data_IF_704806065362
#
_entry.id   IF_704806065362
#
_cell.length_a   1.000
_cell.length_b   1.000
_cell.length_c   1.000
_cell.angle_alpha   90.00
_cell.angle_beta   90.00
_cell.angle_gamma   90.00
#
_symmetry.space_group_name_H-M   'P 1'
#
loop_
_entity.id
_entity.type
_entity.pdbx_description
1 polymer ?
#
# COMPACT_ATOMS: atom_id res chain seq x y z
N UNK A 1 -29.13 22.87 -2.62
CA UNK A 1 -29.23 21.47 -3.06
C UNK A 1 -28.39 20.84 -3.27
N UNK A 2 -28.10 19.67 -1.76
CA UNK A 2 -27.08 18.93 -2.03
C UNK A 2 -26.78 17.91 -3.06
N UNK A 3 -25.98 17.79 -3.58
CA UNK A 3 -25.91 16.62 -4.97
C UNK A 3 -25.27 15.31 -3.90
N UNK A 4 -25.98 14.19 -3.67
CA UNK A 4 -25.24 12.98 -3.14
C UNK A 4 -24.90 12.00 -3.45
N UNK A 5 -23.45 12.02 -3.63
CA UNK A 5 -23.05 11.55 -4.38
C UNK A 5 -22.33 9.69 -4.09
N UNK A 6 -23.08 8.16 -4.27
CA UNK A 6 -22.38 7.33 -3.49
C UNK A 6 -21.53 6.33 -4.52
N UNK A 7 -20.18 6.12 -3.84
CA UNK A 7 -19.52 5.69 -4.85
C UNK A 7 -19.34 3.92 -4.73
N UNK A 8 -19.62 3.33 -5.05
CA UNK A 8 -19.31 1.86 -5.11
C UNK A 8 -17.57 1.41 -5.65
N UNK A 9 -17.11 0.33 -4.86
CA UNK A 9 -15.78 0.17 -4.99
C UNK A 9 -15.57 -1.21 -4.91
N UNK A 10 -15.04 -1.84 -6.38
CA UNK A 10 -14.40 -3.74 -5.73
C UNK A 10 -13.33 -3.92 -6.46
N UNK A 11 -12.95 -5.05 -5.45
CA UNK A 11 -11.36 -5.25 -5.42
C UNK A 11 -10.96 -6.94 -5.78
N UNK A 12 -10.51 -6.77 -7.13
CA UNK A 12 -10.43 -8.31 -7.59
C UNK A 12 -9.01 -8.43 -7.56
N UNK A 13 -8.85 -9.74 -7.07
CA UNK A 13 -7.40 -10.12 -6.77
C UNK A 13 -7.57 -10.96 -8.15
N UNK A 14 -5.87 -11.83 -8.68
CA UNK A 14 -5.65 -12.82 -9.69
C UNK A 14 -4.22 -13.25 -9.34
N UNK A 15 -3.69 -14.40 -9.89
CA UNK A 15 -2.81 -14.75 -10.00
C UNK A 15 -2.34 -15.19 -11.50
N UNK A 16 -1.00 -15.46 -11.84
CA UNK A 16 -0.89 -16.19 -13.36
C UNK A 16 0.69 -16.48 -13.36
N UNK A 17 0.39 -17.86 -13.48
CA UNK A 17 2.12 -18.40 -13.85
C UNK A 17 2.43 -17.73 -14.86
N UNK A 18 4.38 -16.84 -14.60
CA UNK A 18 4.97 -16.73 -15.65
C UNK A 18 6.14 -17.59 -15.57
N UNK A 19 6.26 -17.83 -16.85
CA UNK A 19 8.16 -18.73 -17.74
C UNK A 19 8.80 -17.95 -17.97
N UNK A 20 10.30 -18.20 -17.55
CA UNK A 20 11.07 -17.16 -17.66
C UNK A 20 11.82 -18.02 -18.24
N UNK A 21 13.23 -18.00 -19.45
CA UNK A 21 14.51 -18.24 -19.39
C UNK A 21 15.89 -17.29 -19.06
N UNK A 22 16.51 -17.47 -17.95
CA UNK A 22 17.40 -16.79 -17.57
C UNK A 22 18.56 -16.42 -18.93
N UNK A 23 18.36 -14.81 -18.80
CA UNK A 23 19.20 -14.67 -19.69
C UNK A 23 20.50 -14.48 -19.56
N UNK A 24 21.09 -14.84 -18.98
CA UNK A 24 22.33 -15.01 -18.28
C UNK A 24 23.26 -16.71 -18.56
N UNK A 25 22.47 -17.51 -17.60
CA UNK A 25 22.88 -18.98 -17.16
C UNK A 25 21.81 -19.38 -18.29
N UNK A 26 21.10 -19.20 -18.80
CA UNK A 26 19.84 -20.39 -19.56
C UNK A 26 18.62 -21.09 -18.93
N UNK A 27 19.26 -20.83 -17.88
CA UNK A 27 18.14 -21.86 -16.78
C UNK A 27 16.48 -21.60 -16.76
N UNK A 28 15.54 -22.20 -16.75
CA UNK A 28 14.62 -21.68 -17.26
C UNK A 28 13.82 -21.85 -15.69
N UNK A 29 13.21 -20.91 -15.43
CA UNK A 29 12.35 -20.78 -14.23
C UNK A 29 10.95 -20.44 -13.99
N UNK A 30 10.00 -20.38 -13.38
CA UNK A 30 8.77 -20.16 -12.99
C UNK A 30 8.63 -19.47 -11.62
N UNK A 31 7.81 -18.17 -12.03
CA UNK A 31 7.02 -17.42 -10.75
C UNK A 31 5.30 -17.34 -10.75
N UNK A 32 4.71 -16.92 -9.66
CA UNK A 32 3.53 -16.86 -9.62
C UNK A 32 3.48 -15.12 -9.54
N UNK A 33 2.71 -14.52 -10.61
CA UNK A 33 2.35 -13.27 -10.50
C UNK A 33 1.26 -13.21 -9.71
N UNK A 34 0.97 -12.30 -8.30
CA UNK A 34 -0.03 -12.20 -8.27
C UNK A 34 -0.16 -10.39 -8.03
N UNK A 35 -1.66 -9.88 -7.88
CA UNK A 35 -1.87 -8.32 -8.38
C UNK A 35 -3.35 -8.63 -7.85
N UNK A 36 -3.70 -7.31 -7.74
CA UNK A 36 -4.94 -6.56 -6.65
C UNK A 36 -5.43 -5.21 -7.29
N UNK A 37 -6.75 -5.47 -8.35
CA UNK A 37 -6.79 -4.16 -8.90
C UNK A 37 -8.41 -3.45 -8.06
N UNK A 38 -8.18 -2.24 -7.84
CA UNK A 38 -9.56 -1.48 -7.33
C UNK A 38 -10.52 -0.65 -8.75
N UNK A 39 -11.43 -1.45 -8.48
CA UNK A 39 -12.52 -0.25 -9.20
C UNK A 39 -13.66 0.25 -8.50
N UNK A 40 -14.08 1.52 -9.62
CA UNK A 40 -15.08 1.94 -8.98
C UNK A 40 -15.95 2.73 -9.54
N UNK A 41 -17.58 2.95 -8.89
CA UNK A 41 -18.01 3.78 -9.80
C UNK A 41 -19.06 4.56 -8.89
N UNK A 42 -19.56 5.44 -9.44
CA UNK A 42 -20.73 6.27 -8.67
C UNK A 42 -22.33 6.27 -9.02
N UNK A 43 -22.84 6.19 -8.03
CA UNK A 43 -24.45 6.51 -8.52
C UNK A 43 -24.91 8.27 -7.77
N UNK A 44 -25.41 8.75 -8.59
CA UNK A 44 -26.21 10.33 -8.55
C UNK A 44 -27.42 9.63 -7.43
N UNK A 45 -28.01 10.49 -6.50
CA UNK A 45 -28.95 10.13 -5.46
C UNK A 45 -29.27 8.76 -4.86
N UNK A 46 -28.42 7.44 -5.09
CA UNK A 46 -28.60 6.25 -5.01
C UNK A 46 -29.34 5.88 -6.12
N UNK A 47 -29.53 6.34 -6.92
CA UNK A 47 -30.30 5.24 -8.21
C UNK A 47 -29.26 4.61 -9.08
N UNK A 48 -29.60 3.64 -9.58
CA UNK A 48 -28.68 2.69 -10.25
C UNK A 48 -27.62 2.13 -9.29
N UNK A 49 -27.75 1.65 -7.92
CA UNK A 49 -27.08 1.00 -7.61
C UNK A 49 -26.40 -0.27 -7.60
N UNK A 50 -27.09 -1.43 -8.34
CA UNK A 50 -26.58 -2.55 -8.72
C UNK A 50 -25.67 -2.25 -10.09
N UNK A 51 -26.24 -1.32 -10.79
CA UNK A 51 -25.61 -0.28 -11.97
C UNK A 51 -24.32 -0.49 -12.13
N UNK A 52 -24.16 0.31 -11.17
CA UNK A 52 -23.00 1.39 -10.39
C UNK A 52 -22.01 0.02 -9.60
N UNK A 53 -22.36 -0.69 -8.97
CA UNK A 53 -21.84 -2.07 -8.68
C UNK A 53 -21.42 -2.84 -9.66
N UNK A 54 -21.75 -3.09 -10.65
CA UNK A 54 -21.63 -4.04 -11.99
C UNK A 54 -20.59 -3.73 -12.50
N UNK A 55 -20.41 -2.47 -12.53
CA UNK A 55 -19.46 -1.40 -13.16
C UNK A 55 -18.50 -1.23 -12.84
N UNK A 56 -18.09 -1.24 -11.13
CA UNK A 56 -17.35 -1.24 -10.64
C UNK A 56 -16.44 -2.14 -10.48
N UNK A 57 -17.41 -3.54 -10.52
CA UNK A 57 -16.56 -4.88 -10.64
C UNK A 57 -16.09 -5.40 -11.75
N UNK A 58 -16.94 -4.81 -13.00
CA UNK A 58 -16.22 -4.88 -14.32
C UNK A 58 -14.96 -4.05 -14.64
N UNK A 59 -14.50 -2.95 -13.87
CA UNK A 59 -13.27 -1.71 -14.46
C UNK A 59 -11.76 -2.24 -12.86
N UNK A 60 -12.79 -2.99 -11.88
CA UNK A 60 -11.59 -4.09 -11.17
C UNK A 60 -10.91 -5.17 -11.76
N UNK A 61 -12.15 -6.12 -13.22
CA UNK A 61 -11.35 -7.11 -13.40
C UNK A 61 -10.46 -6.84 -14.27
N UNK A 62 -11.25 -5.93 -15.16
CA UNK A 62 -10.77 -5.43 -16.67
C UNK A 62 -9.16 -4.79 -16.25
N UNK A 63 -8.85 -3.91 -14.94
CA UNK A 63 -7.93 -3.71 -14.47
C UNK A 63 -6.87 -4.57 -14.17
N UNK A 64 -7.45 -5.59 -13.50
CA UNK A 64 -6.59 -6.76 -13.42
C UNK A 64 -5.94 -7.84 -14.16
N UNK A 65 -6.79 -8.14 -14.94
CA UNK A 65 -6.22 -8.77 -16.15
C UNK A 65 -5.63 -7.63 -16.86
N UNK A 66 -5.53 -6.69 -16.90
CA UNK A 66 -4.50 -5.68 -17.71
C UNK A 66 -2.94 -6.00 -16.50
N UNK A 67 -3.45 -5.54 -15.62
CA UNK A 67 -2.15 -5.90 -14.83
C UNK A 67 -1.42 -7.10 -14.55
N UNK A 68 -2.03 -8.44 -14.63
CA UNK A 68 -1.56 -9.70 -15.07
C UNK A 68 -1.02 -10.03 -16.08
N UNK A 69 -1.21 -8.89 -17.33
CA UNK A 69 -0.55 -9.52 -18.31
C UNK A 69 0.81 -8.36 -18.62
N UNK A 70 0.50 -7.33 -18.21
CA UNK A 70 1.65 -6.17 -18.45
C UNK A 70 2.89 -6.35 -17.03
N UNK A 71 2.46 -6.12 -16.18
CA UNK A 71 3.24 -6.25 -14.92
C UNK A 71 4.17 -7.32 -14.77
N UNK A 72 5.28 -7.24 -13.98
CA UNK A 72 6.48 -8.08 -13.92
C UNK A 72 6.62 -7.65 -12.59
N UNK A 73 7.58 -8.60 -11.97
CA UNK A 73 7.93 -8.79 -10.76
C UNK A 73 9.53 -8.80 -10.66
N UNK A 74 10.12 -8.53 -9.94
CA UNK A 74 11.96 -8.61 -9.89
C UNK A 74 12.15 -10.01 -9.45
N UNK A 75 12.15 -11.01 -10.04
CA UNK A 75 12.84 -12.25 -9.41
C UNK A 75 14.12 -12.47 -9.92
N UNK A 76 14.88 -13.27 -9.08
CA UNK A 76 16.05 -13.19 -9.28
C UNK A 76 16.19 -14.88 -10.11
N UNK A 77 17.13 -14.86 -11.15
CA UNK A 77 17.75 -16.46 -11.30
C UNK A 77 17.85 -17.58 -10.41
N UNK A 78 16.96 -18.37 -9.94
CA UNK A 78 17.59 -19.18 -8.85
C UNK A 78 18.90 -19.88 -9.21
N UNK A 79 19.27 -19.91 -9.93
CA UNK A 79 20.85 -20.49 -10.44
C UNK A 79 21.98 -19.31 -9.93
N UNK A 80 22.05 -18.24 -10.95
CA UNK A 80 22.67 -17.10 -11.10
C UNK A 80 22.77 -16.23 -10.58
N UNK A 81 21.34 -15.53 -10.02
CA UNK A 81 20.62 -14.38 -9.58
C UNK A 81 20.37 -13.25 -10.22
N UNK A 82 20.90 -13.61 -11.69
CA UNK A 82 20.76 -12.52 -12.30
C UNK A 82 19.26 -12.07 -12.74
N UNK A 83 18.73 -10.75 -12.68
CA UNK A 83 17.69 -10.59 -12.82
C UNK A 83 17.48 -9.88 -14.80
N UNK A 84 16.47 -10.64 -15.22
CA UNK A 84 16.19 -10.82 -16.71
C UNK A 84 15.68 -9.21 -16.80
N UNK A 85 16.26 -8.70 -18.55
CA UNK A 85 16.04 -7.14 -18.91
C UNK A 85 14.41 -6.90 -18.65
N UNK A 86 13.69 -7.91 -19.35
CA UNK A 86 12.72 -7.77 -19.65
C UNK A 86 11.57 -7.92 -18.53
N UNK A 87 12.31 -8.28 -16.79
CA UNK A 87 11.42 -8.04 -16.40
C UNK A 87 11.95 -6.46 -15.49
N UNK A 88 13.16 -6.09 -15.45
CA UNK A 88 13.51 -5.45 -15.49
C UNK A 88 12.51 -3.91 -16.08
N UNK A 89 12.69 -4.12 -17.42
CA UNK A 89 12.34 -2.85 -18.38
C UNK A 89 10.50 -3.18 -17.60
N UNK A 90 9.78 -3.95 -18.01
CA UNK A 90 8.29 -4.39 -17.39
C UNK A 90 8.04 -3.46 -15.56
N UNK A 91 8.67 -3.90 -14.38
CA UNK A 91 9.01 -3.36 -13.97
C UNK A 91 9.08 -1.68 -13.70
N UNK A 92 10.18 -1.12 -14.29
CA UNK A 92 10.02 0.38 -14.41
C UNK A 92 9.01 0.83 -14.89
N UNK A 93 8.10 0.05 -16.05
CA UNK A 93 7.40 0.93 -16.44
C UNK A 93 5.77 0.52 -15.71
N UNK A 94 5.99 -0.36 -14.95
CA UNK A 94 4.61 -0.23 -13.89
C UNK A 94 4.64 0.46 -12.42
N UNK A 95 6.02 0.62 -11.75
CA UNK A 95 6.34 1.58 -11.15
C UNK A 95 5.98 3.36 -11.25
N UNK A 96 5.98 3.67 -12.51
CA UNK A 96 6.21 5.13 -12.82
C UNK A 96 5.01 5.08 -13.47
N UNK A 97 4.20 4.43 -14.22
CA UNK A 97 3.00 4.53 -15.01
C UNK A 97 2.00 6.07 -15.05
N UNK A 98 1.55 6.39 -13.74
CA UNK A 98 0.96 7.18 -13.64
C UNK A 98 1.69 8.66 -13.49
N UNK A 99 3.10 9.00 -13.39
CA UNK A 99 4.02 10.27 -13.12
C UNK A 99 3.79 10.83 -14.52
N UNK A 100 3.38 10.98 -15.71
CA UNK A 100 3.21 11.15 -17.20
C UNK A 100 2.31 11.70 -16.52
N UNK A 101 1.13 11.38 -16.30
CA UNK A 101 -0.56 11.68 -16.11
C UNK A 101 -0.64 12.74 -14.86
N UNK A 102 0.38 12.85 -13.97
CA UNK A 102 0.38 13.79 -12.87
C UNK A 102 0.78 14.40 -13.45
N UNK A 103 2.06 14.78 -14.52
CA UNK A 103 2.14 15.92 -15.00
C UNK A 103 1.57 16.76 -15.84
N UNK A 104 0.71 16.13 -16.98
CA UNK A 104 0.24 16.95 -17.64
C UNK A 104 -1.01 17.26 -17.29
N UNK A 105 -1.48 16.40 -15.89
CA UNK A 105 -2.68 17.05 -14.88
C UNK A 105 -2.33 18.39 -14.48
N UNK A 106 -1.07 18.85 -14.00
CA UNK A 106 -0.19 19.70 -13.58
C UNK A 106 0.03 21.21 -14.31
N UNK A 107 0.65 20.41 -15.43
CA UNK A 107 0.52 21.77 -16.76
C UNK A 107 -0.78 22.05 -17.13
N UNK A 108 -2.35 21.43 -16.91
CA UNK A 108 -3.09 21.62 -17.78
C UNK A 108 -3.56 22.54 -16.06
N UNK A 109 -3.84 22.62 -15.60
CA UNK A 109 -3.91 23.37 -14.43
C UNK A 109 -3.24 24.65 -14.10
N UNK A 110 -2.12 24.58 -14.67
CA UNK A 110 -1.40 25.35 -14.54
C UNK A 110 -1.79 27.08 -15.76
N UNK A 111 -1.83 26.07 -17.06
CA UNK A 111 -2.67 26.65 -18.27
C UNK A 111 -3.81 27.34 -17.95
N UNK A 112 -4.46 26.75 -17.01
CA UNK A 112 -6.05 27.03 -16.84
C UNK A 112 -5.83 28.14 -15.44
N UNK A 113 -5.16 28.18 -14.67
CA UNK A 113 -4.75 29.25 -13.45
C UNK A 113 -4.35 29.88 -13.94
N UNK A 114 -3.28 29.99 -15.34
CA UNK A 114 -3.12 31.75 -15.78
C UNK A 114 -3.94 32.30 -16.75
N UNK A 115 -4.62 31.82 -17.62
CA UNK A 115 -5.74 31.83 -18.61
C UNK A 115 -6.87 33.01 -17.29
N UNK A 116 -7.40 32.19 -16.35
CA UNK A 116 -7.77 32.59 -15.08
C UNK A 116 -7.53 34.14 -15.08
N UNK A 117 -6.00 34.22 -14.10
CA UNK A 117 -5.44 35.26 -13.89
C UNK A 117 -5.12 36.33 -14.73
N UNK A 118 -5.47 35.88 -16.33
CA UNK A 118 -5.18 37.13 -16.99
C UNK A 118 -6.61 37.35 -17.25
N UNK A 119 -7.59 36.76 -17.23
CA UNK A 119 -9.32 37.02 -17.47
C UNK A 119 -9.38 38.24 -16.24
N UNK A 120 -9.36 37.74 -15.26
CA UNK A 120 -9.43 38.72 -14.14
C UNK A 120 -8.49 39.99 -14.25
N UNK A 121 -7.45 40.49 -14.06
CA UNK A 121 -6.88 40.75 -14.16
C UNK A 121 -7.43 41.94 -15.00
N UNK A 122 -7.31 41.72 -16.58
CA UNK A 122 -8.19 42.65 -17.61
C UNK A 122 -10.01 43.29 -17.16
N UNK A 123 -10.67 42.21 -16.67
CA UNK A 123 -11.72 42.73 -15.85
C UNK A 123 -11.54 43.68 -14.94
N UNK A 124 -10.81 43.71 -13.99
CA UNK A 124 -10.87 44.67 -13.14
C UNK A 124 -10.37 46.41 -13.07
N UNK A 125 -10.33 46.18 -14.62
CA UNK A 125 -9.49 47.58 -15.00
C UNK A 125 -8.69 48.80 -14.78
N UNK A 126 -7.90 49.35 -15.18
CA UNK A 126 -6.66 49.83 -15.02
C UNK A 126 -6.86 51.11 -13.28
N UNK A 127 -7.90 50.76 -12.98
CA UNK A 127 -8.25 52.02 -11.78
C UNK A 127 -7.55 52.16 -10.66
N UNK A 128 -6.86 50.78 -10.23
CA UNK A 128 -6.36 50.57 -8.77
C UNK A 128 -5.14 50.39 -9.49
N UNK A 129 -3.63 51.65 -8.98
CA UNK A 129 -2.75 51.53 -9.17
C UNK A 129 -2.02 50.35 -8.78
N UNK A 130 -2.65 48.92 -8.50
CA UNK A 130 -1.95 47.95 -8.10
C UNK A 130 -0.52 47.21 -9.48
N UNK A 131 0.62 47.40 -9.24
CA UNK A 131 1.74 47.00 -10.06
C UNK A 131 0.90 46.03 -10.09
N UNK A 132 0.93 45.63 -11.95
CA UNK A 132 0.23 44.66 -12.54
C UNK A 132 1.04 42.99 -11.81
N UNK A 133 0.22 42.49 -11.28
CA UNK A 133 0.23 41.21 -11.23
C UNK A 133 1.23 40.30 -12.32
N UNK A 134 1.74 40.74 -12.85
CA UNK A 134 2.93 39.75 -13.64
C UNK A 134 3.37 38.88 -13.61
N UNK A 135 4.37 39.42 -12.42
CA UNK A 135 5.71 38.41 -11.47
C UNK A 135 4.57 37.39 -10.50
N UNK A 136 3.66 37.35 -10.55
CA UNK A 136 2.79 36.02 -9.76
C UNK A 136 2.12 35.32 -11.02
N UNK A 137 2.15 36.00 -12.10
CA UNK A 137 1.46 35.25 -13.49
C UNK A 137 2.56 34.73 -14.12
N UNK A 138 3.90 35.13 -13.93
CA UNK A 138 4.88 34.22 -14.77
C UNK A 138 5.88 33.32 -13.71
N UNK A 139 5.40 33.44 -12.55
CA UNK A 139 5.61 32.85 -11.72
C UNK A 139 4.92 31.37 -11.83
N UNK A 140 3.63 31.30 -11.51
CA UNK A 140 2.99 30.15 -11.75
C UNK A 140 2.99 29.54 -12.89
N UNK A 141 2.72 30.70 -14.21
CA UNK A 141 3.20 29.65 -15.52
C UNK A 141 4.68 28.99 -15.62
N UNK A 142 5.70 29.91 -14.87
CA UNK A 142 7.28 29.04 -14.94
C UNK A 142 6.72 27.80 -13.88
N UNK A 143 6.67 27.72 -12.58
CA UNK A 143 6.61 26.42 -12.04
C UNK A 143 5.79 25.84 -12.95
N UNK A 144 4.21 25.86 -13.22
CA UNK A 144 3.65 24.88 -14.24
C UNK A 144 4.22 24.13 -14.92
N UNK A 145 5.21 24.61 -16.16
CA UNK A 145 6.05 24.57 -17.36
C UNK A 145 6.82 23.22 -16.87
N UNK A 146 7.55 23.89 -15.32
CA UNK A 146 8.85 23.04 -15.02
C UNK A 146 8.37 21.89 -14.03
N UNK A 147 7.09 21.92 -13.86
CA UNK A 147 6.55 20.68 -12.98
C UNK A 147 6.43 19.91 -14.65
N UNK A 148 5.80 20.20 -15.73
CA UNK A 148 5.32 19.99 -16.63
C UNK A 148 6.35 19.08 -17.71
N UNK A 149 7.41 19.76 -17.20
CA UNK A 149 9.28 19.01 -18.35
C UNK A 149 10.04 18.49 -16.84
N UNK A 150 9.85 18.40 -16.14
CA UNK A 150 10.78 17.91 -14.54
C UNK A 150 10.19 16.58 -14.47
N UNK A 151 9.23 16.63 -14.32
CA UNK A 151 8.26 15.31 -13.56
C UNK A 151 8.43 14.27 -14.61
N UNK A 152 8.25 14.24 -16.06
CA UNK A 152 8.70 13.08 -16.62
C UNK A 152 10.27 12.81 -17.02
N UNK A 153 10.68 13.70 -17.11
CA UNK A 153 12.72 13.25 -17.33
C UNK A 153 12.69 12.68 -15.79
N UNK A 154 12.22 13.19 -14.60
CA UNK A 154 12.72 12.72 -13.30
C UNK A 154 11.90 11.45 -13.18
N UNK A 155 10.90 11.23 -13.74
CA UNK A 155 10.76 9.77 -13.91
C UNK A 155 11.26 8.49 -14.67
N UNK A 156 12.26 9.49 -15.76
CA UNK A 156 12.83 8.58 -16.99
C UNK A 156 14.31 8.43 -15.86
N UNK A 157 14.46 9.41 -15.14
CA UNK A 157 16.26 9.08 -14.85
C UNK A 157 16.04 8.19 -13.09
N UNK A 158 14.61 8.14 -12.40
CA UNK A 158 14.30 7.97 -11.67
C UNK A 158 14.10 6.18 -12.53
N UNK A 159 13.47 5.53 -13.29
CA UNK A 159 13.40 4.75 -13.81
C UNK A 159 15.09 4.05 -14.39
N UNK A 160 15.55 5.05 -15.07
CA UNK A 160 17.08 3.99 -15.40
C UNK A 160 17.93 4.07 -13.98
N UNK A 161 17.82 4.32 -13.04
CA UNK A 161 18.40 4.51 -11.48
C UNK A 161 18.31 2.76 -11.12
N UNK A 162 16.92 2.31 -11.35
CA UNK A 162 16.62 0.91 -11.07
C UNK A 162 17.22 -0.17 -11.83
N UNK A 163 18.27 -0.75 -11.51
CA UNK A 163 19.05 -1.74 -12.13
C UNK A 163 19.50 -2.87 -10.96
N UNK A 164 18.79 -3.56 -10.99
CA UNK A 164 19.23 -4.48 -9.66
C UNK A 164 20.50 -5.60 -10.15
N UNK A 165 21.02 -5.48 -11.07
CA UNK A 165 22.14 -6.22 -11.44
C UNK A 165 23.46 -5.37 -11.67
N UNK A 166 23.47 -4.04 -11.16
CA UNK A 166 24.42 -2.61 -11.20
C UNK A 166 25.81 -3.24 -10.28
N UNK A 167 25.68 -3.77 -9.15
CA UNK A 167 25.92 -4.51 -8.18
C UNK A 167 26.52 -5.28 -8.62
N UNK A 168 27.94 -6.49 -7.93
CA UNK A 168 28.52 -7.34 -8.26
C UNK A 168 27.97 -8.12 -6.91
N UNK A 169 27.01 -8.98 -7.32
CA UNK A 169 26.72 -9.64 -5.64
C UNK A 169 25.48 -10.23 -6.12
N UNK A 170 24.42 -10.43 -5.22
CA UNK A 170 22.99 -10.78 -5.05
C UNK A 170 22.47 -9.55 -5.25
N UNK A 171 21.21 -9.35 -5.79
CA UNK A 171 20.94 -8.21 -6.66
C UNK A 171 19.50 -7.95 -5.79
N UNK A 172 19.54 -6.51 -5.61
CA UNK A 172 18.73 -6.13 -4.16
C UNK A 172 16.96 -6.10 -4.88
N UNK A 173 16.74 -7.31 -4.98
CA UNK A 173 15.00 -6.99 -5.04
C UNK A 173 14.35 -6.35 -3.69
N UNK A 174 12.91 -5.80 -4.66
CA UNK A 174 11.81 -5.47 -3.28
C UNK A 174 11.35 -6.62 -2.78
N UNK A 175 11.11 -6.05 -0.96
CA UNK A 175 10.62 -6.87 -0.50
C UNK A 175 9.25 -7.65 -1.20
N UNK A 176 8.94 -8.42 -0.68
CA UNK A 176 8.23 -9.19 -0.98
C UNK A 176 7.48 -9.67 -2.67
N UNK A 177 8.83 -9.88 -3.10
CA UNK A 177 9.19 -11.01 -4.33
C UNK A 177 8.92 -12.51 -4.40
N UNK A 178 7.99 -13.10 -5.39
CA UNK A 178 7.78 -14.44 -5.24
C UNK A 178 8.84 -15.06 -5.41
N UNK A 179 8.81 -16.21 -4.16
CA UNK A 179 9.91 -17.07 -5.20
C UNK A 179 10.26 -17.59 -5.99
N UNK A 180 10.82 -17.86 -6.64
CA UNK A 180 11.45 -18.70 -8.24
C UNK A 180 10.73 -20.14 -7.91
N UNK A 181 10.50 -20.62 -8.94
CA UNK A 181 10.52 -21.77 -9.00
C UNK A 181 11.27 -22.34 -10.08
N UNK A 182 12.57 -23.26 -9.91
CA UNK A 182 13.21 -24.08 -10.83
C UNK A 182 12.91 -25.31 -11.42
N UNK A 183 13.21 -25.49 -12.54
CA UNK A 183 13.08 -27.12 -12.90
C UNK A 183 14.21 -27.76 -12.38
N UNK A 184 13.60 -29.53 -11.66
CA UNK A 184 14.92 -29.85 -10.92
C UNK A 184 14.50 -31.40 -11.50
N UNK A 185 15.55 -32.08 -11.87
CA UNK A 185 15.55 -33.52 -12.06
C UNK A 185 16.52 -34.23 -10.82
N UNK A 186 14.97 -34.99 -10.63
CA UNK A 186 15.48 -35.47 -8.97
C UNK A 186 15.81 -36.72 -9.60
N UNK A 187 16.13 -37.52 -10.49
CA UNK A 187 16.08 -38.51 -11.07
C UNK A 187 16.40 -38.69 -12.33
N UNK A 188 17.56 -39.48 -13.27
CA UNK A 188 17.94 -39.54 -14.44
C UNK A 188 16.39 -39.75 -15.64
N UNK A 189 15.51 -40.32 -14.40
CA UNK A 189 14.17 -40.82 -15.55
C UNK A 189 12.84 -40.15 -15.08
N UNK A 190 13.18 -39.37 -13.86
CA UNK A 190 11.96 -38.74 -13.28
C UNK A 190 11.23 -37.43 -14.37
N UNK A 191 10.21 -37.36 -14.22
CA UNK A 191 9.82 -36.25 -14.74
C UNK A 191 10.27 -35.03 -13.89
N UNK A 192 10.68 -33.53 -14.64
CA UNK A 192 11.36 -32.64 -14.10
C UNK A 192 10.02 -31.74 -13.24
N UNK A 193 10.42 -31.99 -11.76
CA UNK A 193 9.86 -31.14 -11.08
C UNK A 193 10.61 -29.54 -10.28
N UNK A 194 9.14 -28.84 -10.58
CA UNK A 194 9.21 -27.57 -10.34
C UNK A 194 9.50 -27.03 -8.85
N UNK A 195 10.74 -26.96 -7.92
CA UNK A 195 11.17 -26.64 -7.06
C UNK A 195 10.83 -25.32 -6.74
N UNK A 196 9.99 -24.93 -5.17
CA UNK A 196 10.18 -23.39 -4.87
C UNK A 196 12.09 -23.03 -4.55
N UNK A 197 12.20 -22.03 -4.67
CA UNK A 197 13.71 -21.53 -4.35
C UNK A 197 13.37 -19.94 -3.71
N UNK A 198 13.48 -20.23 -2.30
CA UNK A 198 13.04 -18.78 -1.21
C UNK A 198 13.77 -17.55 -2.26
N UNK A 199 13.02 -16.31 -2.34
CA UNK A 199 13.83 -15.14 -2.65
C UNK A 199 14.35 -14.25 -1.94
N UNK A 200 14.40 -14.72 -0.89
CA UNK A 200 14.94 -13.47 0.50
C UNK A 200 15.08 -14.17 1.66
N UNK A 201 16.03 -15.11 1.98
CA UNK A 201 16.17 -15.17 3.61
C UNK A 201 15.72 -15.11 4.47
N UNK A 202 14.72 -15.47 4.91
CA UNK A 202 13.58 -15.47 6.42
C UNK A 202 14.89 -14.91 7.50
N UNK A 203 15.98 -15.11 8.03
CA UNK A 203 16.60 -14.33 8.91
C UNK A 203 16.56 -12.98 8.73
N UNK A 204 17.36 -12.13 7.50
CA UNK A 204 16.79 -11.04 7.15
C UNK A 204 15.25 -10.47 7.31
N UNK A 205 14.13 -11.13 7.04
CA UNK A 205 13.28 -10.23 7.59
C UNK A 205 12.67 -10.37 8.50
N UNK A 206 13.31 -11.16 9.38
CA UNK A 206 13.37 -10.92 10.87
C UNK A 206 14.03 -9.78 11.45
N UNK A 207 14.67 -9.06 11.38
CA UNK A 207 15.41 -8.07 11.58
C UNK A 207 14.73 -6.86 11.78
N UNK A 208 13.88 -6.60 11.43
CA UNK A 208 12.99 -5.50 11.74
C UNK A 208 11.59 -5.22 12.13
N UNK A 209 11.30 -6.09 13.29
CA UNK A 209 9.52 -6.47 13.28
C UNK A 209 8.45 -6.08 12.21
N UNK A 210 8.90 -6.52 11.45
CA UNK A 210 7.25 -6.00 10.25
C UNK A 210 7.20 -7.52 9.55
N UNK A 211 6.25 -7.74 9.34
CA UNK A 211 5.96 -8.91 8.39
C UNK A 211 5.71 -8.67 6.76
N UNK A 212 5.95 -9.21 5.72
CA UNK A 212 5.62 -8.38 4.37
C UNK A 212 4.73 -9.47 4.33
N UNK A 213 3.64 -8.90 3.43
CA UNK A 213 2.39 -9.89 2.76
C UNK A 213 2.09 -9.08 1.41
N UNK A 214 1.57 -10.35 0.74
CA UNK A 214 1.19 -10.18 -0.55
C UNK A 214 -0.15 -9.95 -0.39
N UNK A 215 -1.61 -8.93 -0.89
CA UNK A 215 -2.93 -8.93 -0.85
C UNK A 215 -2.83 -10.31 -1.05
N UNK A 216 -3.89 -11.04 -0.54
CA UNK A 216 -4.75 -12.17 -0.85
C UNK A 216 -3.92 -13.04 -0.25
N UNK A 217 -2.53 -13.35 -0.02
CA UNK A 217 -1.81 -14.14 0.57
C UNK A 217 -1.79 -14.19 2.25
N UNK A 218 -2.30 -13.59 2.69
CA UNK A 218 -2.33 -13.41 4.51
C UNK A 218 -3.21 -14.05 4.83
N UNK A 219 -2.38 -15.03 5.44
CA UNK A 219 -2.98 -16.36 6.27
C UNK A 219 -2.56 -15.69 7.83
N UNK A 220 -4.11 -15.81 8.70
CA UNK A 220 -3.67 -15.46 10.27
C UNK A 220 -3.70 -17.10 10.82
N UNK A 221 -2.68 -17.81 12.00
CA UNK A 221 -3.20 -18.55 12.65
C UNK A 221 -4.34 -18.06 13.74
N UNK A 222 -5.25 -19.38 14.08
CA UNK A 222 -6.55 -18.94 14.49
C UNK A 222 -6.07 -18.74 16.12
N UNK A 223 -5.12 -17.72 16.63
CA UNK A 223 -4.42 -17.73 17.78
C UNK A 223 -4.78 -16.08 18.04
N UNK A 224 -5.47 -15.70 19.23
CA UNK A 224 -5.51 -13.80 19.14
C UNK A 224 -4.27 -13.19 19.16
N UNK A 225 -4.57 -12.18 18.13
CA UNK A 225 -3.29 -11.01 17.56
C UNK A 225 -2.23 -10.78 19.12
N UNK A 226 -3.31 -10.75 20.25
CA UNK A 226 -2.82 -9.61 21.54
C UNK A 226 -2.30 -10.76 22.28
N UNK A 227 -2.97 -11.43 22.82
CA UNK A 227 -2.27 -12.88 23.69
C UNK A 227 -1.58 -14.03 24.05
N UNK A 228 -2.02 -14.22 22.24
CA UNK A 228 -1.61 -15.62 21.91
C UNK A 228 -2.35 -17.13 22.16
N UNK A 229 -3.83 -16.61 22.95
CA UNK A 229 -4.83 -17.39 23.59
C UNK A 229 -6.05 -17.74 22.09
N UNK A 230 -6.63 -19.21 22.13
CA UNK A 230 -7.29 -19.26 20.94
C UNK A 230 -8.21 -18.16 20.90
N UNK A 231 -8.20 -17.55 19.65
CA UNK A 231 -8.91 -16.55 19.13
C UNK A 231 -10.49 -16.93 19.08
N UNK A 232 -11.51 -15.97 19.59
CA UNK A 232 -13.45 -16.86 19.21
C UNK A 232 -13.38 -15.73 18.10
N UNK A 233 -13.01 -14.56 17.48
CA UNK A 233 -13.62 -13.63 16.84
C UNK A 233 -12.30 -13.29 15.94
N UNK A 234 -12.95 -12.04 14.87
CA UNK A 234 -12.10 -11.02 14.39
C UNK A 234 -12.36 -9.87 14.46
N UNK A 235 -11.58 -8.87 14.88
CA UNK A 235 -11.90 -7.09 14.49
C UNK A 235 -11.29 -6.59 13.25
N UNK A 236 -12.38 -6.17 12.38
CA UNK A 236 -11.51 -5.71 11.32
C UNK A 236 -11.25 -4.51 11.67
N UNK A 237 -9.74 -3.71 11.24
CA UNK A 237 -9.14 -2.26 11.07
C UNK A 237 -9.15 -1.96 10.09
N UNK A 238 -10.00 -0.77 9.66
CA UNK A 238 -9.51 -0.09 8.78
C UNK A 238 -8.20 0.68 8.04
N UNK A 239 -8.09 0.21 6.96
CA UNK A 239 -6.82 0.21 6.26
C UNK A 239 -7.34 1.62 5.51
N UNK A 240 -6.56 2.89 5.86
CA UNK A 240 -6.81 3.75 5.22
C UNK A 240 -7.81 4.11 4.24
N UNK A 241 -8.99 3.56 4.72
CA UNK A 241 -10.38 4.10 4.28
C UNK A 241 -10.80 2.71 3.46
N UNK A 242 -9.80 1.49 2.95
CA UNK A 242 -10.75 0.63 2.36
C UNK A 242 -10.48 -0.47 2.66
N UNK A 243 -9.67 -1.24 2.71
CA UNK A 243 -9.11 -3.16 2.75
C UNK A 243 -9.75 -3.33 4.20
N UNK A 244 -9.99 -4.13 4.44
CA UNK A 244 -10.54 -4.34 6.24
C UNK A 244 -9.74 -5.67 6.22
N UNK A 245 -8.61 -5.64 7.00
CA UNK A 245 -8.03 -7.21 7.51
C UNK A 245 -8.29 -7.72 8.93
N UNK A 246 -9.05 -8.64 8.59
CA UNK A 246 -9.61 -9.02 9.95
C UNK A 246 -8.41 -9.81 10.56
N UNK A 247 -8.29 -9.44 11.89
CA UNK A 247 -6.81 -10.26 12.92
C UNK A 247 -7.95 -10.52 13.54
N UNK A 248 -7.29 -11.83 14.08
CA UNK A 248 -7.75 -12.77 15.24
C UNK A 248 -7.77 -12.03 16.76
N UNK A 249 -8.99 -12.34 17.39
CA UNK A 249 -8.94 -11.57 18.42
C UNK A 249 -9.77 -12.77 19.37
N UNK A 250 -9.39 -12.80 20.82
CA UNK A 250 -10.32 -13.25 21.64
C UNK A 250 -11.11 -12.39 22.51
N UNK A 251 -12.66 -12.83 23.24
CA UNK A 251 -13.26 -11.99 23.45
C UNK A 251 -12.57 -10.85 24.97
N UNK A 252 -11.89 -11.46 25.25
CA UNK A 252 -11.19 -10.89 27.06
C UNK A 252 -10.32 -9.93 26.63
N UNK A 253 -9.79 -10.04 24.95
CA UNK A 253 -8.45 -8.72 24.80
C UNK A 253 -9.91 -7.59 23.51
N UNK A 254 -10.63 -8.58 23.09
CA UNK A 254 -11.27 -7.46 22.38
C UNK A 254 -12.41 -6.55 23.70
N UNK A 255 -12.77 -7.01 24.66
CA UNK A 255 -13.48 -6.23 25.73
C UNK A 255 -12.55 -4.55 26.56
N UNK A 256 -11.00 -5.22 26.41
CA UNK A 256 -10.17 -4.39 27.25
C UNK A 256 -9.90 -3.38 26.09
N UNK A 257 -9.81 -3.57 24.87
CA UNK A 257 -9.46 -2.76 23.60
C UNK A 257 -10.45 -1.55 23.80
N UNK A 258 -11.76 -2.47 23.78
CA UNK A 258 -13.04 -1.21 23.54
C UNK A 258 -13.47 -0.69 25.14
N UNK A 259 -12.56 -0.74 26.16
CA UNK A 259 -12.25 -0.21 27.67
C UNK A 259 -11.83 0.90 27.31
N UNK A 260 -10.13 0.52 26.85
CA UNK A 260 -9.30 1.75 26.31
C UNK A 260 -9.74 2.50 25.42
N UNK A 261 -10.60 2.05 24.34
CA UNK A 261 -10.81 2.86 23.30
C UNK A 261 -12.02 4.08 23.81
N UNK A 262 -12.64 3.85 24.56
CA UNK A 262 -13.70 4.60 25.39
C UNK A 262 -13.19 5.58 26.33
N UNK A 263 -12.44 4.57 27.05
CA UNK A 263 -11.47 5.71 27.93
C UNK A 263 -10.91 6.70 27.21
N UNK A 264 -10.04 5.97 26.30
CA UNK A 264 -9.14 7.33 25.72
C UNK A 264 -10.20 8.53 24.87
N UNK A 265 -11.10 7.97 24.69
CA UNK A 265 -12.08 9.36 23.78
C UNK A 265 -12.77 10.20 25.21
N UNK A 266 -13.26 9.49 26.20
CA UNK A 266 -13.53 10.30 27.39
C UNK A 266 -12.23 11.13 27.64
N UNK A 267 -11.07 10.98 27.80
CA UNK A 267 -9.99 12.01 28.08
C UNK A 267 -9.70 13.14 27.18
N UNK A 268 -9.71 12.33 25.70
CA UNK A 268 -9.82 13.49 24.56
C UNK A 268 -11.16 14.37 24.75
N UNK A 269 -12.05 14.11 24.82
CA UNK A 269 -13.35 14.88 24.94
C UNK A 269 -12.93 15.57 25.97
N UNK A 270 -12.72 15.63 27.68
CA UNK A 270 -12.61 16.24 28.26
C UNK A 270 -11.49 17.30 28.42
N UNK A 271 -10.03 16.73 27.54
CA UNK A 271 -9.11 17.67 27.35
C UNK A 271 -9.68 18.77 26.50
N UNK A 272 -10.32 18.33 25.25
CA UNK A 272 -10.84 19.67 24.19
C UNK A 272 -12.21 20.40 24.97
N UNK A 273 -13.35 20.05 26.14
CA UNK A 273 -14.25 20.56 26.45
C UNK A 273 -13.10 21.61 27.75
N UNK A 274 -12.27 21.22 28.43
CA UNK A 274 -11.43 21.82 29.21
C UNK A 274 -10.71 23.14 28.68
N UNK A 275 -10.09 22.72 27.40
CA UNK A 275 -9.27 23.51 26.37
C UNK A 275 -9.88 24.79 25.92
N UNK A 276 -11.38 24.30 25.33
CA UNK A 276 -12.71 25.01 25.05
C UNK A 276 -12.83 26.20 26.16
N UNK A 277 -13.11 25.63 27.03
CA UNK A 277 -13.82 27.10 28.10
C UNK A 277 -12.41 27.34 28.39
N UNK A 278 -11.23 27.18 28.50
CA UNK A 278 -10.01 28.00 29.13
C UNK A 278 -9.85 28.77 28.18
N UNK A 279 -10.04 28.75 26.77
CA UNK A 279 -9.82 29.88 25.92
C UNK A 279 -11.28 30.90 26.03
N UNK A 280 -12.31 30.73 25.81
CA UNK A 280 -13.26 30.78 26.11
C UNK A 280 -13.42 32.29 26.89
N UNK A 281 -12.88 31.70 28.39
CA UNK A 281 -12.79 32.29 29.57
C UNK A 281 -11.86 33.70 29.17
N UNK A 282 -10.46 33.53 28.50
CA UNK A 282 -9.53 34.42 28.43
C UNK A 282 -10.21 35.26 27.32
N UNK A 283 -10.86 34.90 26.10
CA UNK A 283 -11.84 35.91 25.62
C UNK A 283 -12.93 36.71 25.93
N UNK A 284 -13.63 36.22 27.27
CA UNK A 284 -14.67 36.77 28.04
C UNK A 284 -14.24 38.31 28.09
N UNK A 285 -13.11 37.63 29.40
CA UNK A 285 -12.00 38.71 30.05
C UNK A 285 -11.60 39.68 29.44
N UNK A 286 -11.08 39.39 28.21
CA UNK A 286 -10.29 40.69 27.13
C UNK A 286 -11.47 41.46 26.35
N UNK A 287 -12.55 41.28 25.84
CA UNK A 287 -13.24 41.66 25.21
C UNK A 287 -14.67 42.13 25.33
N UNK A 288 -14.98 42.12 26.59
CA UNK A 288 -16.75 42.22 26.67
C UNK A 288 -17.71 41.05 26.71
N UNK A 289 -18.05 41.26 26.23
CA UNK A 289 -19.72 40.07 25.62
C UNK A 289 -19.49 39.89 24.54
N UNK A 290 -19.15 40.43 23.44
CA UNK A 290 -18.53 40.02 22.15
C UNK A 290 -17.73 38.98 21.91
N UNK A 291 -17.09 38.38 22.66
CA UNK A 291 -16.06 37.38 22.98
C UNK A 291 -16.42 35.96 22.83
N UNK A 292 -17.80 35.92 22.65
CA UNK A 292 -18.42 34.23 23.19
C UNK A 292 -18.23 33.99 21.62
N UNK A 293 -18.63 34.29 20.84
CA UNK A 293 -18.45 33.96 19.51
C UNK A 293 -16.97 32.94 19.41
N UNK A 294 -16.07 33.36 19.36
CA UNK A 294 -14.80 32.75 19.04
C UNK A 294 -14.04 32.01 19.72
N UNK A 295 -14.89 31.97 21.08
CA UNK A 295 -14.45 30.44 21.91
C UNK A 295 -14.99 29.64 21.80
N UNK A 296 -16.15 29.73 21.45
CA UNK A 296 -17.02 28.59 20.50
C UNK A 296 -16.07 27.96 19.44
N UNK A 297 -16.12 28.20 18.68
CA UNK A 297 -15.35 28.49 17.29
C UNK A 297 -14.03 27.39 17.61
N UNK A 298 -13.24 28.23 18.47
CA UNK A 298 -12.02 27.34 18.63
C UNK A 298 -12.13 26.32 19.18
N UNK A 299 -13.08 26.07 20.39
CA UNK A 299 -13.51 24.53 21.21
C UNK A 299 -13.79 23.66 20.02
N UNK A 300 -14.61 24.04 18.86
CA UNK A 300 -14.65 23.23 18.09
C UNK A 300 -13.87 22.85 17.47
N UNK A 301 -13.21 23.55 16.78
CA UNK A 301 -11.63 23.18 16.36
C UNK A 301 -10.53 22.53 16.92
N UNK A 302 -10.37 22.76 18.09
CA UNK A 302 -9.79 21.98 19.16
C UNK A 302 -10.72 20.34 19.28
N UNK A 303 -11.51 20.58 19.65
CA UNK A 303 -11.96 19.09 19.74
C UNK A 303 -12.32 18.25 17.96
N UNK A 304 -12.62 19.02 16.79
CA UNK A 304 -11.95 18.42 15.61
C UNK A 304 -10.40 17.65 15.35
N UNK A 305 -9.55 18.82 16.00
CA UNK A 305 -8.39 18.00 15.71
C UNK A 305 -7.61 17.03 16.73
N UNK A 306 -8.30 17.01 18.07
CA UNK A 306 -7.95 16.02 18.81
C UNK A 306 -9.18 14.53 18.60
N UNK A 307 -10.44 14.54 18.32
CA UNK A 307 -10.44 13.60 17.44
C UNK A 307 -9.59 13.11 16.43
N UNK A 308 -9.30 13.87 15.39
CA UNK A 308 -8.55 13.12 14.03
C UNK A 308 -6.97 12.83 15.07
N UNK A 309 -6.59 13.29 16.03
CA UNK A 309 -5.38 13.09 16.15
C UNK A 309 -5.59 11.24 17.12
N UNK A 310 -6.60 11.20 17.80
CA UNK A 310 -7.36 9.98 18.76
C UNK A 310 -7.30 8.97 17.20
N UNK A 311 -7.82 9.28 16.39
CA UNK A 311 -8.25 8.58 15.09
C UNK A 311 -7.08 7.73 14.32
N UNK A 312 -6.11 8.83 14.57
CA UNK A 312 -4.84 8.48 14.06
C UNK A 312 -3.94 7.60 14.91
N UNK A 313 -4.15 7.90 16.37
CA UNK A 313 -3.31 6.85 17.50
C UNK A 313 -3.49 6.31 18.74
N UNK A 314 -5.33 5.63 18.08
CA UNK A 314 -6.02 4.66 18.56
C UNK A 314 -4.97 3.07 18.57
N UNK A 315 -4.42 3.10 19.36
CA UNK A 315 -3.74 1.15 20.06
C UNK A 315 -4.54 0.20 18.72
N UNK A 316 -3.66 0.69 17.57
CA UNK A 316 -4.04 -0.30 16.73
C UNK A 316 -3.40 -1.16 16.77
N UNK A 317 -4.05 -2.64 16.97
CA UNK A 317 -3.66 -4.09 17.40
C UNK A 317 -2.66 -4.33 16.55
N UNK A 318 -2.49 -3.98 14.97
CA UNK A 318 -1.52 -3.49 14.33
C UNK A 318 -1.27 -2.62 13.65
N UNK A 319 -0.05 -1.91 13.16
CA UNK A 319 0.61 -1.45 12.09
C UNK A 319 0.49 -2.07 11.11
N UNK A 320 0.08 -1.01 10.44
CA UNK A 320 -0.45 -1.43 8.48
C UNK A 320 0.34 -0.30 7.87
N UNK A 321 1.33 -0.49 7.09
CA UNK A 321 1.66 0.62 5.51
C UNK A 321 1.83 -0.36 4.40
N UNK A 322 1.39 0.19 3.38
CA UNK A 322 1.98 -0.16 1.86
C UNK A 322 3.13 -0.14 1.50
N UNK A 323 4.48 -1.04 1.92
CA UNK A 323 5.32 -1.28 1.24
C UNK A 323 5.56 -0.76 -0.08
N UNK A 324 4.54 -1.39 -0.50
CA UNK A 324 4.36 -1.49 -2.20
C UNK A 324 2.86 -1.04 -2.77
N UNK A 325 2.37 -0.28 -3.04
CA UNK A 325 1.06 -0.04 -3.51
C UNK A 325 0.42 -0.68 -4.69
N UNK A 326 1.51 -0.59 -5.75
CA UNK A 326 1.27 -0.77 -6.97
C UNK A 326 1.35 -2.52 -7.19
N UNK A 327 2.48 -3.22 -5.94
CA UNK A 327 2.09 -4.49 -5.86
C UNK A 327 1.28 -5.41 -5.30
N UNK A 328 0.50 -4.35 -4.50
CA UNK A 328 -0.25 -5.00 -3.07
C UNK A 328 0.08 -5.77 -2.24
N UNK A 329 2.20 -4.78 -1.80
CA UNK A 329 2.51 -5.80 -0.54
C UNK A 329 2.47 -4.28 0.23
N UNK A 330 2.06 -5.38 1.74
CA UNK A 330 1.63 -4.87 2.35
C UNK A 330 2.98 -5.41 4.10
N UNK A 331 3.42 -4.09 4.59
CA UNK A 331 4.11 -4.59 5.85
C UNK A 331 3.00 -3.98 6.52
N UNK A 332 2.75 -5.51 7.54
CA UNK A 332 2.26 -5.50 9.16
C UNK A 332 3.33 -5.64 10.57
N UNK A 333 2.48 -5.14 11.32
CA UNK A 333 3.27 -5.09 12.69
C UNK A 333 2.37 -5.38 13.71
N UNK A 334 2.17 -6.59 14.54
CA UNK A 334 1.21 -6.08 15.39
C UNK A 334 1.60 -6.05 16.57
N UNK A 335 1.01 -5.62 17.68
CA UNK A 335 1.23 -5.19 19.16
C UNK A 335 1.98 -6.06 19.60
N UNK A 336 1.62 -7.39 19.81
CA UNK A 336 2.09 -8.29 19.82
C UNK A 336 3.15 -9.08 19.05
N UNK A 337 4.81 -8.57 19.08
CA UNK A 337 5.86 -9.30 18.50
C UNK A 337 5.81 -10.60 18.38
N UNK A 338 5.13 -11.52 19.28
CA UNK A 338 5.19 -12.88 19.05
C UNK A 338 4.56 -13.52 18.41
N UNK A 339 3.37 -12.58 18.58
CA UNK A 339 2.16 -13.24 17.02
C UNK A 339 2.71 -12.47 15.75
N UNK A 340 3.69 -11.60 15.49
CA UNK A 340 4.30 -11.08 14.30
C UNK A 340 5.04 -11.61 13.96
N UNK A 341 6.14 -12.89 14.89
CA UNK A 341 7.07 -13.38 14.48
C UNK A 341 6.25 -15.02 14.35
N UNK A 342 5.55 -15.41 14.65
CA UNK A 342 4.39 -16.66 14.29
C UNK A 342 3.61 -15.96 12.48
N UNK A 343 3.23 -15.43 12.70
CA UNK A 343 2.98 -15.26 10.98
C UNK A 343 3.89 -15.51 10.01
N UNK A 344 5.14 -14.12 10.52
CA UNK A 344 6.49 -14.45 9.55
C UNK A 344 6.97 -16.35 9.71
N UNK A 345 6.71 -17.07 10.38
CA UNK A 345 6.77 -18.19 10.65
C UNK A 345 5.99 -19.03 9.65
N UNK A 346 4.50 -18.99 9.70
CA UNK A 346 3.59 -19.72 8.94
C UNK A 346 3.63 -19.54 7.69
N UNK A 347 4.11 -18.30 7.14
CA UNK A 347 4.22 -17.34 5.79
C UNK A 347 6.03 -18.79 5.38
N UNK A 348 6.56 -18.22 6.52
CA UNK A 348 7.99 -18.92 5.24
C UNK A 348 7.75 -20.23 5.33
N UNK A 349 6.84 -20.81 6.21
CA UNK A 349 6.74 -22.45 5.93
C UNK A 349 5.79 -22.82 4.79
N UNK A 350 4.71 -21.88 4.55
CA UNK A 350 4.17 -21.74 3.42
C UNK A 350 4.68 -21.80 2.04
N UNK A 351 5.61 -20.91 2.26
CA UNK A 351 6.41 -20.56 0.73
C UNK A 351 7.77 -21.51 0.47
N UNK A 352 8.21 -22.23 2.02
CA UNK A 352 8.81 -23.38 1.63
C UNK A 352 8.14 -24.73 1.59
N UNK A 353 6.80 -25.22 2.10
CA UNK A 353 6.35 -26.40 1.77
C UNK A 353 6.30 -27.23 0.59
N UNK A 354 6.21 -26.57 -0.51
CA UNK A 354 6.42 -27.50 -1.86
C UNK A 354 7.70 -27.59 -2.13
N UNK A 355 7.45 -28.74 -2.66
CA UNK A 355 8.26 -29.64 -0.96
C UNK A 355 9.76 -30.25 -1.04
N UNK A 356 10.42 -29.99 0.29
CA UNK A 356 11.37 -30.59 0.69
C UNK A 356 11.63 -31.93 0.88
N UNK A 357 10.13 -32.63 0.78
CA UNK A 357 9.85 -33.81 1.60
C UNK A 357 10.35 -34.85 0.03
N UNK A 358 11.30 -34.40 -0.78
CA UNK A 358 12.05 -35.40 -1.49
C UNK A 358 13.67 -35.62 -0.66
N UNK A 359 13.91 -35.22 -0.22
CA UNK A 359 15.23 -34.83 0.39
C UNK A 359 16.05 -36.13 1.40
N UNK A 360 14.91 -36.71 2.14
CA UNK A 360 15.39 -37.15 3.35
C UNK A 360 15.10 -38.83 3.36
N UNK A 361 14.86 -39.58 2.34
CA UNK A 361 14.92 -40.94 2.34
C UNK A 361 15.56 -41.22 1.05
N UNK A 362 16.82 -41.44 1.57
CA UNK A 362 18.22 -43.23 0.85
C UNK A 362 18.34 -43.32 1.84
N UNK A 363 17.64 -44.36 2.48
CA UNK A 363 18.38 -45.38 3.27
C UNK A 363 19.79 -45.69 2.38
N UNK A 364 21.09 -45.51 3.03
CA UNK A 364 22.14 -46.38 2.51
C UNK A 364 21.85 -47.94 2.63
N UNK A 365 22.08 -48.71 1.29
CA UNK A 365 21.90 -49.87 1.26
C UNK A 365 23.04 -50.67 2.04
N UNK A 366 22.89 -51.32 2.52
CA UNK A 366 24.44 -52.57 3.27
C UNK A 366 24.70 -52.95 1.80
N UNK A 367 26.06 -52.57 2.25
CA UNK A 367 26.76 -53.25 1.79
C UNK A 367 27.02 -54.42 1.88
N UNK A 368 26.72 -55.10 0.53
CA UNK A 368 26.94 -56.74 0.18
C UNK A 368 28.12 -56.97 -0.31
N UNK A 369 29.10 -57.31 0.53
CA UNK A 369 30.49 -58.17 0.57
C UNK A 369 30.35 -59.76 -0.18
N UNK A 370 30.61 -59.74 -1.39
CA UNK A 370 30.97 -60.99 -1.63
C UNK A 370 32.63 -61.39 -1.42
#
# INVERSE_FOLDING_TARGET
MLVHVKTFRFVANGAVIRHETCEDCGQPFRYTLTRSATGKASSLYGTFTKAASARAQKDAQKKLTRLLKTDADLVPCPKCRHVNQSLIAAYRAARYRGMPRIGALLFGAGVVAEVLVYLTSNAIGPRHGLHHPSGIVVGIATAALVAALGLPLLAYMLRRAINPNRRPGEPEVPIGTPPSEMQVKIDGNSEPQWVKVPSVDPAKVLAGQWAFFRAGHLSFPPLCCQCLGTADGTIKSALGGKRLIAAPICRNCQKMLSRKEAFGTMTVLMMATILGLSIGWLFATKRGSSGLGPGIAAGIISLLIALKIRQRGSNALYRLKFADKSRGVLKIRFANPAYTALIIRDQAEKDAIVPAAASDKAPSAPDQAF
#
